data_IF_487799583976
#
_entry.id   IF_487799583976
#
_cell.length_a   1.000
_cell.length_b   1.000
_cell.length_c   1.000
_cell.angle_alpha   90.00
_cell.angle_beta   90.00
_cell.angle_gamma   90.00
#
_symmetry.space_group_name_H-M   'P 1'
#
loop_
_entity.id
_entity.type
_entity.pdbx_description
1 polymer ?
#
# COMPACT_ATOMS: atom_id res chain seq x y z
N UNK A 1 6.87 -24.18 63.50
CA UNK A 1 7.39 -23.22 62.43
C UNK A 1 6.34 -22.20 62.72
N UNK A 2 5.88 -21.17 62.40
CA UNK A 2 4.46 -20.67 62.14
C UNK A 2 4.17 -20.22 60.73
N UNK A 3 3.06 -19.92 59.83
CA UNK A 3 2.46 -19.49 58.81
C UNK A 3 2.74 -18.48 58.76
N UNK A 4 4.00 -17.38 57.42
CA UNK A 4 4.34 -16.29 57.14
C UNK A 4 2.79 -15.99 56.20
N UNK A 5 1.79 -15.26 56.55
CA UNK A 5 0.93 -14.81 55.65
C UNK A 5 1.37 -13.56 55.24
N UNK A 6 1.88 -13.80 53.62
CA UNK A 6 1.73 -12.71 52.79
C UNK A 6 0.97 -11.50 52.73
N UNK A 7 0.72 -10.28 53.55
CA UNK A 7 -0.02 -9.40 53.14
C UNK A 7 0.63 -8.60 52.23
N UNK A 8 0.00 -8.85 50.79
CA UNK A 8 0.23 -7.68 49.47
C UNK A 8 -0.61 -6.26 49.54
N UNK A 9 0.21 -5.40 50.21
CA UNK A 9 0.31 -3.97 50.58
C UNK A 9 0.01 -3.88 49.07
N UNK A 10 -1.53 -3.36 48.69
CA UNK A 10 -1.88 -2.55 47.62
C UNK A 10 -1.20 -1.32 47.33
N UNK A 11 -0.31 -1.22 46.62
CA UNK A 11 0.41 0.50 46.40
C UNK A 11 -0.01 0.78 45.32
N UNK A 12 -1.33 0.61 44.62
CA UNK A 12 -1.40 1.27 43.43
C UNK A 12 -2.50 2.14 44.20
N UNK A 13 -2.47 3.23 44.08
CA UNK A 13 -3.69 4.31 44.26
C UNK A 13 -4.87 3.98 43.32
N UNK A 14 -5.86 3.83 43.75
CA UNK A 14 -7.04 3.83 42.68
C UNK A 14 -7.74 5.01 42.14
N UNK A 15 -6.95 5.35 40.90
CA UNK A 15 -7.05 6.47 40.17
C UNK A 15 -8.33 6.12 39.44
N UNK A 16 -10.02 6.61 40.08
CA UNK A 16 -10.72 7.05 39.01
C UNK A 16 -10.69 7.34 38.11
N UNK A 17 -10.45 6.58 37.02
CA UNK A 17 -9.97 7.00 35.46
C UNK A 17 -11.99 7.05 35.24
N UNK A 18 -12.28 8.59 35.00
CA UNK A 18 -13.67 8.60 33.93
C UNK A 18 -13.19 7.71 33.01
N UNK A 19 -14.13 6.83 32.73
CA UNK A 19 -13.83 6.39 31.43
C UNK A 19 -15.19 6.77 30.75
N UNK A 20 -15.56 7.79 30.57
CA UNK A 20 -16.61 8.46 29.51
C UNK A 20 -16.21 8.33 28.15
N UNK A 21 -16.89 7.99 27.80
CA UNK A 21 -16.35 7.64 25.82
C UNK A 21 -15.80 8.73 25.13
N UNK A 22 -16.31 10.14 25.98
CA UNK A 22 -15.88 11.37 25.52
C UNK A 22 -14.09 11.56 26.18
N UNK A 23 -13.98 10.96 27.98
CA UNK A 23 -12.86 11.12 28.03
C UNK A 23 -12.22 9.96 27.62
N UNK A 24 -12.26 8.78 27.06
CA UNK A 24 -11.10 8.32 26.31
C UNK A 24 -11.36 8.78 25.09
N UNK A 25 -11.99 9.21 24.33
CA UNK A 25 -11.43 10.13 22.95
C UNK A 25 -10.95 11.42 23.61
N UNK A 26 -10.66 12.25 24.61
CA UNK A 26 -10.02 13.11 24.64
C UNK A 26 -8.74 12.62 25.26
N UNK A 27 -8.64 11.65 26.15
CA UNK A 27 -7.45 11.32 26.36
C UNK A 27 -6.68 10.23 25.33
N UNK A 28 -7.54 9.39 24.45
CA UNK A 28 -6.80 9.39 22.89
C UNK A 28 -6.32 10.91 22.17
N UNK A 29 -6.68 11.74 22.49
CA UNK A 29 -6.50 13.02 21.46
C UNK A 29 -4.64 13.11 22.23
N UNK A 30 -5.30 13.41 23.82
CA UNK A 30 -4.18 14.02 24.97
C UNK A 30 -3.24 13.24 24.89
N UNK A 31 -3.28 11.89 24.55
CA UNK A 31 -2.00 11.10 24.38
C UNK A 31 -1.24 11.44 23.28
N UNK A 32 -0.22 12.00 23.71
CA UNK A 32 1.28 12.74 23.04
C UNK A 32 1.74 11.21 22.60
N UNK A 33 1.11 10.47 21.49
CA UNK A 33 1.10 9.28 21.20
C UNK A 33 2.59 8.72 21.16
N UNK A 34 3.22 7.97 21.88
CA UNK A 34 4.57 7.45 21.92
C UNK A 34 5.14 7.06 21.07
N UNK A 35 7.08 6.79 20.92
CA UNK A 35 8.02 7.65 20.06
C UNK A 35 7.50 6.09 18.96
N UNK A 36 6.88 6.61 17.45
CA UNK A 36 6.32 6.13 16.54
C UNK A 36 4.72 6.19 16.41
N UNK A 37 4.23 6.24 17.35
CA UNK A 37 2.60 6.31 17.32
C UNK A 37 2.45 6.63 15.67
N UNK A 38 2.30 8.10 15.90
CA UNK A 38 1.79 8.36 14.34
C UNK A 38 2.14 7.44 12.86
N UNK A 39 3.18 7.06 12.99
CA UNK A 39 3.77 6.15 11.91
C UNK A 39 3.11 4.90 12.06
N UNK A 40 3.09 4.46 13.26
CA UNK A 40 1.44 3.29 13.34
C UNK A 40 0.48 3.67 12.88
N UNK A 41 -0.02 4.42 13.41
CA UNK A 41 -1.23 4.72 12.58
C UNK A 41 -1.43 4.98 10.92
N UNK A 42 -0.67 6.22 11.01
CA UNK A 42 -0.23 6.04 9.77
C UNK A 42 -0.24 4.63 8.57
N UNK A 43 0.62 3.72 8.96
CA UNK A 43 0.71 3.04 8.38
C UNK A 43 -0.52 1.70 7.93
N UNK A 44 -1.15 2.10 9.29
CA UNK A 44 -2.82 1.28 9.17
C UNK A 44 -3.79 1.91 7.82
N UNK A 45 -3.59 3.61 8.22
CA UNK A 45 -4.82 4.25 7.72
C UNK A 45 -4.45 4.41 5.97
N UNK A 46 -2.61 4.26 5.56
CA UNK A 46 -2.70 4.63 4.44
C UNK A 46 -2.72 2.97 3.57
N UNK A 47 -2.32 1.74 4.21
CA UNK A 47 -2.61 0.57 4.08
C UNK A 47 -3.96 0.21 3.61
N UNK A 48 -5.02 0.64 4.60
CA UNK A 48 -6.26 0.23 4.09
C UNK A 48 -6.94 1.06 3.42
N UNK A 49 -6.65 2.24 3.33
CA UNK A 49 -6.73 3.43 2.30
C UNK A 49 -6.51 2.88 0.70
N UNK A 50 -5.14 2.85 0.45
CA UNK A 50 -4.42 2.01 -0.76
C UNK A 50 -5.55 0.44 -0.86
N UNK A 51 -6.03 -0.20 -0.18
CA UNK A 51 -6.59 -1.11 -0.47
C UNK A 51 -8.06 -1.35 -0.90
N UNK A 52 -8.44 -0.18 -0.29
CA UNK A 52 -9.69 0.48 -0.72
C UNK A 52 -9.35 0.63 -2.52
N UNK A 53 -8.79 1.68 -2.34
CA UNK A 53 -8.83 2.33 -3.40
C UNK A 53 -8.06 1.30 -4.45
N UNK A 54 -7.54 0.09 -4.28
CA UNK A 54 -7.11 -1.27 -5.02
C UNK A 54 -8.31 -1.98 -5.45
N UNK A 55 -9.15 -2.21 -4.79
CA UNK A 55 -10.41 -2.76 -4.82
C UNK A 55 -11.37 -2.06 -6.05
N UNK A 56 -11.73 -0.82 -5.95
CA UNK A 56 -12.18 0.07 -6.77
C UNK A 56 -11.63 -0.49 -8.12
N UNK A 57 -10.06 -0.15 -7.81
CA UNK A 57 -9.59 0.48 -9.32
C UNK A 57 -9.57 -1.30 -10.53
N UNK A 58 -9.51 -2.22 -9.72
CA UNK A 58 -9.32 -3.27 -10.76
C UNK A 58 -10.70 -3.48 -10.50
N UNK A 59 -11.78 -3.58 -10.20
CA UNK A 59 -13.28 -3.40 -10.29
C UNK A 59 -13.63 -2.51 -11.88
N UNK A 60 -12.92 -1.24 -11.47
CA UNK A 60 -12.99 -0.29 -12.62
C UNK A 60 -12.71 -0.34 -14.30
N UNK A 61 -11.21 -1.23 -13.95
CA UNK A 61 -9.72 -1.50 -14.51
C UNK A 61 -10.79 -3.00 -15.75
N UNK A 62 -11.04 -3.65 -14.82
CA UNK A 62 -11.66 -4.81 -15.14
C UNK A 62 -13.10 -4.71 -16.00
N UNK A 63 -14.11 -3.38 -15.92
CA UNK A 63 -14.79 -3.11 -16.73
C UNK A 63 -14.51 -2.82 -18.38
N UNK A 64 -13.21 -2.18 -18.29
CA UNK A 64 -12.28 -2.38 -19.96
C UNK A 64 -12.90 -3.75 -20.67
N UNK A 65 -13.18 -4.77 -20.05
CA UNK A 65 -13.74 -5.81 -20.55
C UNK A 65 -15.33 -6.29 -20.44
N UNK A 66 -15.42 -6.43 -19.33
CA UNK A 66 -16.91 -6.50 -19.18
C UNK A 66 -17.80 -5.40 -19.82
N UNK A 67 -17.79 -4.09 -19.47
CA UNK A 67 -18.39 -2.75 -19.53
C UNK A 67 -18.03 -1.87 -20.25
N UNK A 68 -17.37 -1.62 -21.06
CA UNK A 68 -16.32 -0.49 -21.27
C UNK A 68 -16.97 0.71 -21.47
N UNK A 69 -18.30 0.74 -22.18
CA UNK A 69 -19.03 2.16 -22.02
C UNK A 69 -19.04 2.59 -20.54
N UNK A 70 -19.25 1.67 -19.58
CA UNK A 70 -19.09 2.33 -17.90
C UNK A 70 -17.62 2.56 -17.30
N UNK A 71 -16.67 2.13 -17.97
CA UNK A 71 -15.17 1.97 -17.91
C UNK A 71 -14.96 3.78 -18.35
N UNK A 72 -15.55 4.36 -19.88
CA UNK A 72 -15.24 5.27 -20.15
C UNK A 72 -16.08 6.44 -19.38
N UNK A 73 -17.16 6.25 -19.09
CA UNK A 73 -18.02 7.24 -17.83
C UNK A 73 -17.12 7.11 -16.68
N UNK A 74 -16.73 6.58 -16.32
CA UNK A 74 -15.95 6.48 -14.70
C UNK A 74 -14.49 7.13 -14.78
N UNK A 75 -13.53 6.55 -16.04
CA UNK A 75 -12.50 7.80 -16.15
C UNK A 75 -12.95 9.09 -16.66
N UNK A 76 -13.70 9.62 -17.05
CA UNK A 76 -14.53 11.06 -17.55
C UNK A 76 -14.47 11.32 -15.69
N UNK A 77 -15.18 10.90 -15.01
CA UNK A 77 -15.19 10.95 -13.85
C UNK A 77 -13.86 11.98 -12.95
N UNK A 78 -13.02 11.03 -12.98
CA UNK A 78 -11.56 11.12 -12.57
C UNK A 78 -10.65 12.01 -13.21
N UNK A 79 -10.79 12.66 -14.29
CA UNK A 79 -10.83 13.94 -14.39
C UNK A 79 -10.84 15.07 -14.13
N UNK A 80 -12.27 15.15 -13.12
CA UNK A 80 -12.38 16.23 -12.31
C UNK A 80 -11.56 16.69 -11.27
N UNK A 81 -11.23 17.91 -10.72
CA UNK A 81 -10.23 18.33 -9.46
C UNK A 81 -10.55 17.96 -8.45
N UNK A 82 -11.64 17.40 -8.29
CA UNK A 82 -11.69 16.58 -6.97
C UNK A 82 -11.03 15.26 -6.52
N UNK A 83 -10.98 14.29 -7.98
CA UNK A 83 -10.56 13.36 -7.85
C UNK A 83 -9.33 12.93 -8.05
N UNK A 84 -8.66 13.78 -8.85
CA UNK A 84 -7.06 14.15 -8.95
C UNK A 84 -6.41 14.92 -7.65
N UNK A 85 -7.30 15.69 -6.94
CA UNK A 85 -6.76 15.72 -5.33
C UNK A 85 -6.43 14.83 -4.54
N UNK A 86 -8.01 13.65 -4.73
CA UNK A 86 -7.68 12.23 -4.14
C UNK A 86 -6.37 11.40 -4.55
N UNK A 87 -6.30 11.57 -5.82
CA UNK A 87 -5.09 11.20 -6.53
C UNK A 87 -3.79 10.73 -6.16
N UNK A 88 -3.49 12.63 -5.67
CA UNK A 88 -2.58 13.17 -5.59
C UNK A 88 -2.26 12.80 -3.75
N UNK A 89 -3.13 12.88 -2.89
CA UNK A 89 -3.45 12.47 -1.42
C UNK A 89 -3.19 10.94 -2.01
N UNK A 90 -3.45 9.91 -2.54
CA UNK A 90 -3.60 8.79 -2.81
C UNK A 90 -1.72 7.93 -2.67
N UNK A 91 -1.28 9.14 -3.28
CA UNK A 91 0.04 8.36 -4.06
C UNK A 91 1.11 9.17 -2.72
N UNK A 92 0.74 9.64 -1.68
CA UNK A 92 1.35 10.00 -0.73
C UNK A 92 1.07 8.82 0.61
N UNK A 93 0.04 8.47 0.71
CA UNK A 93 -0.15 7.16 1.13
C UNK A 93 0.45 5.96 0.68
N UNK A 94 0.69 5.33 -0.59
CA UNK A 94 1.43 4.62 -1.35
C UNK A 94 2.46 4.67 -0.83
N UNK A 95 3.45 6.03 -1.12
CA UNK A 95 4.56 6.17 -0.14
C UNK A 95 5.17 5.97 0.82
N UNK A 96 4.22 6.87 1.80
CA UNK A 96 4.34 6.43 3.14
C UNK A 96 3.97 5.02 3.48
N UNK A 97 2.95 4.11 3.06
CA UNK A 97 2.85 2.99 3.59
C UNK A 97 4.10 2.05 2.78
N UNK A 98 4.57 2.01 2.01
CA UNK A 98 5.59 1.30 1.21
C UNK A 98 7.21 1.87 2.04
N UNK A 99 7.53 3.41 2.26
CA UNK A 99 8.98 3.61 3.10
C UNK A 99 8.71 3.20 4.54
N UNK A 100 7.39 3.20 5.71
CA UNK A 100 6.86 2.98 6.56
C UNK A 100 7.49 1.37 6.80
N UNK A 101 6.31 0.85 6.19
CA UNK A 101 6.98 -0.84 5.76
C UNK A 101 8.11 -0.93 5.65
N UNK A 102 8.78 -0.55 5.08
CA UNK A 102 10.55 -0.60 4.46
C UNK A 102 11.39 -0.25 6.54
N UNK A 103 11.12 0.45 7.17
CA UNK A 103 11.43 0.80 8.01
C UNK A 103 10.90 -0.19 8.99
N UNK A 104 9.59 -0.74 9.00
CA UNK A 104 9.08 -2.18 9.99
C UNK A 104 10.26 -3.38 9.26
N UNK A 105 9.72 -3.52 8.09
CA UNK A 105 11.21 -4.96 7.45
C UNK A 105 12.45 -4.80 8.78
N UNK A 106 13.41 -3.03 8.48
CA UNK A 106 14.22 -3.27 8.78
C UNK A 106 14.79 -3.73 10.35
N UNK A 107 13.74 -3.29 10.93
CA UNK A 107 13.44 -3.50 12.79
C UNK A 107 13.37 -4.79 12.93
N UNK A 108 12.40 -6.12 12.40
CA UNK A 108 11.89 -7.00 12.38
C UNK A 108 13.26 -7.76 11.76
N UNK A 109 14.26 -7.67 10.92
CA UNK A 109 15.36 -7.87 10.48
C UNK A 109 16.67 -8.09 11.66
N UNK A 110 16.42 -7.25 12.30
CA UNK A 110 17.38 -6.60 13.03
C UNK A 110 16.66 -5.93 14.29
N UNK A 111 16.21 -6.98 15.19
CA UNK A 111 15.81 -6.61 16.75
C UNK A 111 16.98 -5.76 17.72
N UNK A 112 17.74 -6.37 17.46
CA UNK A 112 18.74 -5.35 18.32
C UNK A 112 19.73 -3.79 17.64
N UNK A 113 18.87 -3.70 16.47
CA UNK A 113 19.08 -2.16 16.42
C UNK A 113 17.35 -1.16 16.94
N UNK A 114 17.17 -1.94 17.07
CA UNK A 114 15.84 -1.25 17.87
C UNK A 114 16.14 -0.22 19.00
N UNK A 115 15.70 0.66 19.26
CA UNK A 115 15.75 1.30 20.24
C UNK A 115 14.13 2.53 20.05
N UNK A 116 13.74 3.15 21.10
CA UNK A 116 12.58 4.20 21.69
C UNK A 116 13.22 5.24 20.76
N UNK A 117 14.42 5.90 20.61
CA UNK A 117 14.87 6.91 20.01
C UNK A 117 14.92 6.71 18.40
N UNK A 118 15.86 5.58 18.37
CA UNK A 118 15.94 5.50 16.95
C UNK A 118 14.66 5.07 16.15
N UNK A 119 13.59 4.26 16.78
CA UNK A 119 12.03 4.25 16.01
C UNK A 119 11.42 5.70 16.09
N UNK A 120 11.69 6.81 16.81
CA UNK A 120 11.42 8.35 16.60
C UNK A 120 12.09 8.45 15.61
N UNK A 121 13.51 8.50 15.57
CA UNK A 121 13.97 9.18 14.33
C UNK A 121 14.28 8.66 13.14
N UNK A 122 13.81 7.16 12.55
CA UNK A 122 13.68 6.69 11.87
C UNK A 122 12.00 6.89 11.17
N UNK A 123 11.23 7.50 12.27
CA UNK A 123 9.71 7.55 11.59
C UNK A 123 10.01 8.94 10.85
N UNK A 124 10.87 10.36 11.74
CA UNK A 124 11.00 11.29 11.38
C UNK A 124 11.42 11.44 9.93
N UNK A 125 12.65 10.30 9.75
CA UNK A 125 13.34 10.50 8.39
C UNK A 125 12.08 9.67 7.58
N UNK A 126 11.35 8.56 7.86
CA UNK A 126 10.40 8.18 6.35
C UNK A 126 9.43 9.30 6.37
N UNK A 127 9.03 10.17 7.41
CA UNK A 127 8.01 10.93 6.97
C UNK A 127 8.43 12.37 6.00
N UNK A 128 9.93 12.71 5.86
CA UNK A 128 10.55 13.32 5.45
C UNK A 128 10.65 13.05 4.12
N UNK A 129 11.48 11.65 4.04
CA UNK A 129 11.60 11.39 2.29
C UNK A 129 10.11 10.71 2.03
N UNK A 130 8.83 10.67 2.63
CA UNK A 130 8.23 10.72 1.79
C UNK A 130 7.18 12.16 1.48
N UNK A 131 7.92 13.09 1.89
CA UNK A 131 7.03 14.72 1.81
C UNK A 131 8.37 15.08 0.27
N UNK A 132 9.75 14.60 0.61
CA UNK A 132 10.69 14.73 -0.12
C UNK A 132 10.58 14.02 -1.72
N UNK A 133 9.94 12.85 -2.00
CA UNK A 133 9.73 12.07 -2.81
C UNK A 133 8.39 12.39 -3.40
N UNK A 134 6.98 13.02 -2.78
CA UNK A 134 5.59 13.14 -2.57
C UNK A 134 6.12 14.39 -3.60
N UNK A 135 6.69 15.56 -2.95
CA UNK A 135 6.56 17.03 -3.67
C UNK A 135 6.58 17.15 -5.12
N UNK A 136 7.79 16.26 -5.50
CA UNK A 136 8.05 16.61 -7.04
C UNK A 136 6.78 15.57 -8.00
N UNK A 137 6.49 14.83 -7.36
CA UNK A 137 4.69 13.75 -8.11
C UNK A 137 3.77 14.61 -7.51
N UNK A 138 3.32 15.87 -6.51
CA UNK A 138 2.91 16.17 -6.25
C UNK A 138 2.81 18.02 -7.27
N UNK A 139 3.66 18.17 -7.53
CA UNK A 139 3.73 19.37 -8.76
C UNK A 139 3.43 18.93 -10.09
N UNK A 140 4.10 17.96 -10.36
CA UNK A 140 3.84 17.43 -11.84
C UNK A 140 2.41 16.94 -11.75
N UNK A 141 1.75 16.34 -11.02
CA UNK A 141 0.41 15.82 -11.26
C UNK A 141 -0.63 17.16 -11.10
N UNK A 142 0.13 17.97 -9.91
CA UNK A 142 -1.13 19.24 -9.68
C UNK A 142 -0.90 20.18 -10.75
N UNK A 143 -0.11 20.56 -11.49
CA UNK A 143 0.60 21.36 -13.00
C UNK A 143 -0.47 20.33 -13.20
N UNK A 144 -0.37 19.18 -14.28
CA UNK A 144 -1.55 18.41 -14.87
C UNK A 144 -3.11 18.71 -14.53
N UNK A 145 -3.62 18.74 -13.32
CA UNK A 145 -4.44 19.16 -12.86
C UNK A 145 -5.32 20.60 -13.27
N UNK A 146 -4.23 21.58 -13.08
CA UNK A 146 -3.98 22.74 -13.33
C UNK A 146 -4.33 23.09 -14.79
N UNK A 147 -3.52 22.80 -15.59
CA UNK A 147 -3.62 23.15 -16.68
C UNK A 147 -5.17 22.41 -17.64
N UNK A 148 -5.21 21.17 -16.81
CA UNK A 148 -6.00 20.39 -18.43
C UNK A 148 -7.82 20.22 -17.46
N UNK A 149 -7.88 20.78 -16.36
CA UNK A 149 -9.18 20.54 -15.50
C UNK A 149 -9.24 21.93 -15.14
N UNK A 150 -8.61 22.89 -15.01
CA UNK A 150 -9.07 24.28 -14.91
C UNK A 150 -8.91 25.23 -15.90
N UNK A 151 -8.04 25.11 -16.13
CA UNK A 151 -7.57 26.17 -17.45
C UNK A 151 -8.21 25.84 -18.66
N UNK A 152 -9.17 24.08 -19.00
CA UNK A 152 -9.13 23.60 -20.30
C UNK A 152 -8.37 23.26 -21.06
N UNK A 153 -6.95 23.44 -20.92
CA UNK A 153 -5.81 23.07 -21.97
C UNK A 153 -5.98 21.91 -22.46
N UNK A 154 -6.57 21.53 -23.94
CA UNK A 154 -6.23 20.62 -24.43
C UNK A 154 -5.25 19.63 -23.98
N UNK A 155 -5.67 18.22 -23.80
CA UNK A 155 -4.67 17.26 -23.26
C UNK A 155 -4.25 16.50 -24.73
N UNK A 156 -2.86 15.95 -24.48
CA UNK A 156 -2.11 15.64 -25.73
C UNK A 156 -3.21 13.56 -26.37
N UNK A 157 -2.89 13.90 -27.77
CA UNK A 157 -4.41 12.86 -28.50
C UNK A 157 -4.00 11.79 -27.90
N UNK A 158 -3.12 11.42 -28.01
CA UNK A 158 -2.68 9.76 -27.65
C UNK A 158 -1.22 9.51 -27.69
N UNK A 159 -0.99 8.10 -26.87
CA UNK A 159 0.88 7.76 -26.46
C UNK A 159 1.29 7.22 -27.98
N UNK A 160 1.87 6.82 -28.12
CA UNK A 160 2.43 5.86 -29.23
C UNK A 160 2.95 4.59 -28.57
N UNK A 161 2.81 3.71 -29.46
CA UNK A 161 3.77 2.20 -29.14
C UNK A 161 4.90 2.70 -28.58
N UNK A 162 6.21 3.44 -29.38
CA UNK A 162 7.33 3.81 -28.91
C UNK A 162 7.39 3.96 -27.20
N UNK A 163 6.60 5.19 -27.21
CA UNK A 163 6.49 5.88 -25.50
C UNK A 163 6.25 4.51 -24.68
N UNK A 164 5.22 4.13 -25.20
CA UNK A 164 4.84 2.66 -24.27
C UNK A 164 5.91 1.42 -24.01
N UNK A 165 6.72 0.91 -25.15
CA UNK A 165 7.77 0.45 -25.08
C UNK A 165 9.05 0.79 -24.56
N UNK A 166 8.85 2.36 -24.33
CA UNK A 166 10.25 2.74 -23.73
C UNK A 166 9.99 2.74 -22.35
N UNK A 167 8.66 2.49 -21.57
CA UNK A 167 8.59 2.50 -20.51
C UNK A 167 8.83 1.42 -19.45
N UNK A 168 9.57 0.34 -20.33
CA UNK A 168 10.34 -0.81 -19.54
C UNK A 168 11.93 -0.22 -19.32
N UNK A 169 12.41 1.06 -19.69
CA UNK A 169 14.12 1.74 -18.96
C UNK A 169 13.34 2.01 -17.69
N UNK A 170 12.13 3.09 -17.57
CA UNK A 170 11.84 3.62 -16.39
C UNK A 170 11.75 2.36 -15.21
N UNK A 171 10.98 0.86 -15.40
CA UNK A 171 11.00 -0.07 -14.83
C UNK A 171 12.25 -0.52 -14.25
N UNK A 172 13.23 -0.50 -15.20
CA UNK A 172 14.63 -0.96 -14.69
C UNK A 172 15.35 -0.14 -13.96
N UNK A 173 15.19 1.56 -14.25
CA UNK A 173 15.73 2.38 -13.58
C UNK A 173 14.75 2.07 -11.61
N UNK A 174 13.82 1.84 -11.87
CA UNK A 174 13.52 1.33 -10.27
C UNK A 174 13.69 0.06 -9.69
N UNK A 175 13.50 -0.72 -11.00
CA UNK A 175 14.35 -2.24 -10.08
C UNK A 175 15.53 -2.07 -9.88
N UNK A 176 16.81 -1.28 -10.28
CA UNK A 176 17.76 -0.97 -9.84
C UNK A 176 18.00 -0.71 -8.68
N UNK A 177 17.56 0.46 -8.41
CA UNK A 177 17.27 1.17 -7.21
C UNK A 177 16.40 0.98 -6.10
N UNK A 178 15.75 -0.09 -6.33
CA UNK A 178 14.85 -1.07 -5.54
C UNK A 178 16.02 -2.48 -5.24
N UNK A 179 16.64 -2.68 -6.04
CA UNK A 179 17.74 -3.59 -5.75
C UNK A 179 18.67 -3.22 -5.13
N UNK A 180 19.39 -1.57 -5.49
CA UNK A 180 20.46 -1.15 -4.38
C UNK A 180 19.70 -1.21 -3.29
N UNK A 181 19.11 -0.33 -2.65
CA UNK A 181 18.59 -0.30 -1.53
C UNK A 181 18.48 -1.33 -0.92
N UNK A 182 17.62 -2.67 -1.47
CA UNK A 182 17.78 -4.30 -0.77
C UNK A 182 19.14 -4.87 -0.90
N UNK A 183 20.27 -4.78 -1.43
CA UNK A 183 21.56 -5.06 -1.54
C UNK A 183 22.22 -4.10 -0.26
N UNK A 184 22.30 -2.72 -0.01
CA UNK A 184 22.63 -2.10 0.73
C UNK A 184 21.90 -2.61 2.32
N UNK A 185 20.78 -2.80 2.48
CA UNK A 185 19.56 -3.46 3.53
C UNK A 185 20.38 -4.74 3.77
N UNK A 186 20.63 -5.84 3.20
CA UNK A 186 20.60 -6.86 3.18
C UNK A 186 22.79 -6.61 3.39
N UNK A 187 23.25 -6.24 2.86
CA UNK A 187 24.89 -6.09 3.34
C UNK A 187 24.95 -5.74 4.76
N UNK A 188 23.46 -4.70 5.07
CA UNK A 188 23.84 -3.54 6.96
C UNK A 188 23.19 -5.14 7.81
N UNK A 189 22.52 -6.13 7.29
CA UNK A 189 21.94 -7.27 8.19
C UNK A 189 22.91 -8.17 8.04
N UNK A 190 23.73 -7.89 8.46
CA UNK A 190 25.20 -9.00 9.19
C UNK A 190 24.77 -9.41 10.12
N UNK A 191 24.38 -11.23 10.11
CA UNK A 191 24.13 -12.09 10.97
C UNK A 191 24.64 -12.22 12.31
N UNK A 192 23.62 -11.83 13.36
CA UNK A 192 24.59 -12.15 14.94
C UNK A 192 24.88 -13.18 14.94
N UNK A 193 26.20 -13.88 15.65
CA UNK A 193 27.21 -14.60 16.04
C UNK A 193 25.62 -15.92 17.02
N UNK A 194 24.53 -15.65 16.82
CA UNK A 194 23.94 -16.40 17.97
C UNK A 194 23.77 -18.00 17.09
N UNK A 195 24.03 -19.24 17.25
CA UNK A 195 23.36 -20.32 16.92
C UNK A 195 21.54 -20.58 17.14
N UNK A 196 20.82 -19.74 16.38
CA UNK A 196 19.99 -20.11 16.62
C UNK A 196 19.10 -21.59 15.80
N UNK A 197 18.36 -21.98 17.27
CA UNK A 197 17.88 -23.87 16.66
C UNK A 197 17.10 -23.43 15.65
N UNK A 198 17.01 -24.24 14.49
CA UNK A 198 16.34 -24.54 13.25
C UNK A 198 14.79 -24.77 13.89
N UNK A 199 14.28 -23.94 14.10
CA UNK A 199 12.50 -23.80 14.55
C UNK A 199 11.54 -24.01 12.74
N UNK A 200 10.66 -25.28 12.89
CA UNK A 200 10.51 -25.59 11.69
C UNK A 200 9.15 -24.42 11.46
N UNK A 201 9.40 -24.10 10.39
CA UNK A 201 8.08 -23.14 9.55
C UNK A 201 6.76 -22.93 9.93
N UNK A 202 6.27 -22.48 10.62
CA UNK A 202 4.49 -22.51 10.30
C UNK A 202 4.21 -21.50 9.55
N UNK A 203 2.67 -22.14 9.20
CA UNK A 203 1.94 -21.14 8.02
C UNK A 203 1.94 -19.76 8.75
N UNK A 204 1.74 -19.46 9.42
CA UNK A 204 1.99 -18.13 10.11
C UNK A 204 3.48 -17.58 9.99
N UNK A 205 4.52 -18.23 10.29
CA UNK A 205 5.97 -17.94 9.76
C UNK A 205 6.29 -17.71 8.14
N UNK A 206 5.57 -18.09 7.73
CA UNK A 206 5.50 -18.10 6.16
C UNK A 206 4.34 -16.81 5.48
N UNK A 207 3.56 -16.69 6.11
CA UNK A 207 2.56 -15.59 5.79
C UNK A 207 3.12 -14.29 6.54
N UNK A 208 3.98 -13.97 7.13
CA UNK A 208 4.29 -13.09 7.92
C UNK A 208 5.60 -12.93 7.13
N UNK A 209 6.22 -14.13 6.51
CA UNK A 209 7.70 -13.55 5.61
C UNK A 209 6.93 -13.21 4.46
N UNK A 210 6.01 -13.56 4.04
CA UNK A 210 4.95 -12.96 2.75
C UNK A 210 5.14 -11.56 2.65
N UNK A 211 4.49 -10.87 3.85
CA UNK A 211 3.78 -9.89 3.89
C UNK A 211 5.37 -9.02 3.55
N UNK A 212 6.54 -9.22 4.18
CA UNK A 212 7.81 -8.64 4.47
C UNK A 212 8.09 -8.82 2.68
N UNK A 213 8.17 -10.09 1.98
CA UNK A 213 9.14 -9.99 1.01
C UNK A 213 7.88 -9.41 -0.38
N UNK A 214 6.33 -9.37 -0.41
CA UNK A 214 5.56 -9.05 -1.06
C UNK A 214 5.70 -7.80 -1.37
N UNK A 215 6.04 -7.07 -0.06
CA UNK A 215 6.21 -5.32 0.41
C UNK A 215 7.19 -4.77 -0.02
N UNK A 216 8.23 -5.19 0.20
CA UNK A 216 9.49 -4.98 -0.88
C UNK A 216 9.45 -5.24 -2.20
N UNK A 217 8.49 -6.04 -2.55
CA UNK A 217 8.16 -6.44 -4.55
C UNK A 217 7.27 -5.97 -5.06
N UNK A 218 6.43 -4.90 -3.92
CA UNK A 218 5.53 -4.49 -4.58
C UNK A 218 6.46 -2.98 -4.49
N UNK A 219 6.75 -2.71 -4.08
CA UNK A 219 8.04 -1.29 -4.62
C UNK A 219 8.03 -0.78 -5.80
N UNK A 220 9.19 -1.61 -6.77
CA UNK A 220 9.19 -1.63 -7.97
C UNK A 220 7.75 -1.61 -8.64
N UNK A 221 7.02 -2.52 -8.43
CA UNK A 221 5.67 -2.74 -8.83
C UNK A 221 4.41 -1.41 -8.63
N UNK A 222 3.74 -1.29 -7.65
CA UNK A 222 3.31 -0.48 -7.48
C UNK A 222 3.89 1.20 -7.55
N UNK A 223 4.88 1.01 -7.43
CA UNK A 223 5.63 2.80 -7.75
C UNK A 223 6.07 3.46 -9.12
N UNK A 224 6.12 1.56 -9.87
CA UNK A 224 6.60 1.83 -10.98
C UNK A 224 4.83 1.92 -11.96
N UNK A 225 3.82 1.58 -11.52
CA UNK A 225 2.66 1.88 -11.83
C UNK A 225 2.23 2.80 -11.79
N UNK A 226 2.10 3.48 -10.53
CA UNK A 226 1.60 5.11 -10.16
C UNK A 226 2.77 5.96 -10.85
N UNK A 227 3.67 5.77 -11.07
CA UNK A 227 4.88 6.76 -11.67
C UNK A 227 4.70 6.63 -13.30
N UNK A 228 4.25 5.67 -13.87
CA UNK A 228 3.93 5.79 -15.19
C UNK A 228 2.68 6.46 -15.76
N UNK A 229 1.56 5.37 -14.91
CA UNK A 229 0.49 5.92 -15.28
C UNK A 229 0.02 7.51 -14.58
N UNK A 230 0.15 7.87 -13.53
CA UNK A 230 -0.36 8.93 -12.98
C UNK A 230 0.50 10.44 -12.81
N UNK A 231 2.18 10.31 -13.02
CA UNK A 231 3.33 10.58 -12.99
C UNK A 231 3.80 11.21 -14.77
N UNK A 232 4.25 9.97 -15.41
CA UNK A 232 4.17 10.54 -16.79
C UNK A 232 3.76 10.62 -17.28
N UNK A 233 2.54 10.65 -17.47
CA UNK A 233 1.39 10.14 -18.78
C UNK A 233 0.04 11.21 -17.88
N UNK A 234 -0.32 11.00 -16.55
CA UNK A 234 -1.14 11.90 -16.26
C UNK A 234 -2.49 11.37 -16.61
N UNK A 235 -3.72 11.32 -16.07
CA UNK A 235 -5.05 11.07 -15.61
C UNK A 235 -5.73 11.30 -17.31
N UNK A 236 -5.23 12.34 -17.98
CA UNK A 236 -6.14 12.90 -19.26
C UNK A 236 -5.80 11.96 -20.30
N UNK A 237 -4.92 11.39 -20.42
CA UNK A 237 -4.21 10.10 -20.92
C UNK A 237 -4.87 8.89 -21.17
N UNK A 238 -5.70 8.89 -19.66
CA UNK A 238 -6.10 7.62 -19.66
C UNK A 238 -7.69 7.53 -20.28
N UNK A 239 -7.68 6.40 -21.12
CA UNK A 239 -9.04 5.95 -22.01
C UNK A 239 -8.85 4.89 -21.97
N UNK A 240 -9.54 4.28 -23.59
CA UNK A 240 -9.61 2.60 -23.62
C UNK A 240 -8.81 2.22 -24.45
N UNK A 241 -8.85 3.17 -25.31
CA UNK A 241 -7.09 2.95 -26.20
C UNK A 241 -5.86 2.89 -25.67
N UNK A 242 -5.46 3.75 -24.54
CA UNK A 242 -4.53 3.93 -23.62
C UNK A 242 -4.41 2.20 -23.00
N UNK A 243 -5.35 2.20 -22.34
CA UNK A 243 -5.34 0.48 -21.88
C UNK A 243 -5.31 -0.89 -23.18
N UNK A 244 -5.71 -0.78 -23.71
CA UNK A 244 -5.75 -1.64 -25.37
C UNK A 244 -4.78 -1.56 -25.30
N UNK A 245 -3.65 -0.34 -25.44
CA UNK A 245 -2.06 0.06 -26.30
C UNK A 245 -1.42 -0.90 -24.99
N UNK A 246 -1.87 -0.88 -24.26
CA UNK A 246 -0.76 -1.37 -22.80
C UNK A 246 -0.94 -2.80 -22.60
N UNK A 247 -1.87 -3.05 -23.07
CA UNK A 247 -2.21 -4.73 -22.86
C UNK A 247 -1.98 -5.33 -23.75
N UNK A 248 -2.05 -5.24 -25.65
CA UNK A 248 -0.60 -5.30 -26.68
C UNK A 248 0.67 -6.23 -25.67
N UNK A 249 1.07 -5.46 -25.10
CA UNK A 249 2.68 -5.83 -24.84
C UNK A 249 2.12 -6.70 -23.90
N UNK A 250 3.11 -8.03 -24.48
CA UNK A 250 3.16 -9.08 -23.43
C UNK A 250 3.73 -8.35 -21.84
N UNK A 251 4.91 -8.61 -21.97
CA UNK A 251 5.34 -7.57 -20.73
C UNK A 251 4.61 -6.93 -19.75
N UNK A 252 3.91 -5.87 -20.20
CA UNK A 252 2.91 -4.94 -19.50
C UNK A 252 2.18 -5.34 -19.03
N UNK A 253 1.64 -6.89 -19.26
CA UNK A 253 0.27 -7.45 -19.21
C UNK A 253 1.41 -8.48 -17.38
N UNK A 254 2.26 -8.89 -18.14
CA UNK A 254 3.25 -10.33 -16.92
C UNK A 254 3.21 -9.13 -15.82
N UNK A 255 3.64 -7.36 -16.09
CA UNK A 255 3.67 -6.78 -15.22
C UNK A 255 2.59 -6.37 -14.35
N UNK A 256 1.19 -6.10 -15.24
CA UNK A 256 0.13 -5.87 -14.10
C UNK A 256 -0.67 -7.13 -13.93
N UNK A 257 -0.28 -8.04 -13.83
CA UNK A 257 -0.80 -9.49 -13.68
C UNK A 257 0.25 -9.99 -12.09
N UNK A 258 1.30 -9.48 -12.31
CA UNK A 258 2.52 -9.61 -10.80
C UNK A 258 1.91 -8.71 -10.02
N UNK A 259 1.76 -7.68 -10.17
CA UNK A 259 0.94 -6.22 -9.63
C UNK A 259 -0.47 -6.53 -9.04
N UNK A 260 -1.31 -6.95 -9.26
CA UNK A 260 -2.74 -7.74 -9.32
C UNK A 260 -2.68 -8.56 -7.74
N UNK A 261 -1.64 -9.91 -8.62
CA UNK A 261 -1.57 -10.68 -7.38
C UNK A 261 -1.02 -10.56 -6.36
N UNK A 262 0.29 -9.78 -6.76
CA UNK A 262 0.79 -9.76 -5.05
C UNK A 262 -0.02 -8.23 -4.21
N UNK A 263 -0.29 -7.22 -4.97
CA UNK A 263 -1.22 -5.98 -4.42
C UNK A 263 -2.01 -6.40 -2.99
N UNK A 264 -3.10 -7.01 -4.16
CA UNK A 264 -4.37 -8.09 -3.25
C UNK A 264 -3.87 -8.96 -2.39
N UNK A 265 -3.04 -9.93 -2.72
CA UNK A 265 -3.07 -10.89 -1.79
C UNK A 265 -2.43 -9.90 -0.22
N UNK A 266 -0.94 -8.98 -0.53
CA UNK A 266 -0.90 -7.90 0.63
C UNK A 266 -1.57 -7.40 1.27
N UNK A 267 -2.37 -6.58 0.76
CA UNK A 267 -3.47 -5.88 1.47
C UNK A 267 -4.70 -6.63 1.88
N UNK A 268 -5.16 -8.04 1.15
CA UNK A 268 -5.96 -8.71 1.69
C UNK A 268 -5.30 -9.56 3.12
N UNK A 269 -4.13 -9.65 3.44
CA UNK A 269 -3.88 -10.09 4.51
C UNK A 269 -3.31 -9.28 5.85
N UNK A 270 -2.88 -8.69 4.90
CA UNK A 270 -2.68 -7.31 5.53
C UNK A 270 -4.28 -6.18 6.47
N UNK A 271 -5.62 -6.81 5.96
CA UNK A 271 -7.19 -6.15 6.29
C UNK A 271 -7.59 -7.34 7.19
N UNK A 272 -6.89 -8.54 6.90
CA UNK A 272 -6.94 -9.81 7.93
C UNK A 272 -6.40 -9.61 9.44
N UNK A 273 -5.29 -8.70 9.08
CA UNK A 273 -4.28 -8.68 10.29
C UNK A 273 -4.87 -7.39 11.41
N UNK A 274 -5.29 -6.68 10.38
CA UNK A 274 -6.16 -5.14 11.07
C UNK A 274 -7.16 -5.87 11.84
N UNK A 275 -8.40 -6.64 10.98
CA UNK A 275 -9.41 -7.03 11.78
C UNK A 275 -9.06 -8.20 12.89
N UNK A 276 -8.26 -8.89 13.46
CA UNK A 276 -7.70 -9.59 14.33
C UNK A 276 -7.53 -8.73 15.68
N UNK A 277 -7.08 -7.25 15.06
CA UNK A 277 -7.13 -6.58 16.33
C UNK A 277 -7.90 -5.94 17.03
N UNK A 278 -9.08 -5.63 16.25
CA UNK A 278 -10.69 -5.04 16.32
C UNK A 278 -11.71 -5.88 16.46
N UNK A 279 -11.20 -7.17 16.02
CA UNK A 279 -12.98 -8.16 16.11
C UNK A 279 -12.22 -9.59 17.16
N UNK A 280 -12.74 -9.10 18.48
CA UNK A 280 -13.16 -10.36 19.34
C UNK A 280 -13.95 -11.56 19.59
N UNK A 281 -15.01 -11.04 18.96
CA UNK A 281 -15.94 -12.26 18.98
C UNK A 281 -15.61 -13.18 18.00
N UNK A 282 -15.23 -14.42 18.40
CA UNK A 282 -14.97 -15.66 17.52
C UNK A 282 -15.68 -15.81 16.10
N UNK A 283 -17.09 -15.69 16.68
CA UNK A 283 -17.69 -16.43 15.17
C UNK A 283 -17.42 -15.20 14.12
N UNK A 284 -17.48 -13.54 14.43
CA UNK A 284 -17.38 -12.53 13.78
C UNK A 284 -16.22 -12.62 12.87
N UNK A 285 -15.23 -12.77 14.08
CA UNK A 285 -13.74 -13.13 13.38
C UNK A 285 -13.99 -13.90 12.49
N UNK A 286 -14.71 -14.71 12.48
CA UNK A 286 -13.91 -16.48 11.41
C UNK A 286 -15.04 -15.98 10.20
N UNK A 287 -16.05 -15.10 10.26
CA UNK A 287 -16.87 -14.90 9.64
C UNK A 287 -16.25 -13.81 8.16
N UNK A 288 -15.54 -12.50 9.06
CA UNK A 288 -15.20 -11.61 8.54
C UNK A 288 -13.84 -12.21 7.85
N UNK A 289 -13.28 -13.32 8.24
CA UNK A 289 -11.73 -13.79 7.69
C UNK A 289 -12.09 -14.61 6.06
N UNK A 290 -13.31 -15.22 6.22
CA UNK A 290 -14.32 -15.78 5.01
C UNK A 290 -14.36 -14.71 4.06
N UNK A 291 -15.19 -13.81 4.66
CA UNK A 291 -15.70 -12.45 3.50
C UNK A 291 -14.66 -11.90 2.88
N UNK A 292 -13.26 -11.94 3.73
CA UNK A 292 -11.56 -11.18 2.98
C UNK A 292 -11.51 -12.36 2.16
N UNK A 293 -11.31 -13.33 2.60
CA UNK A 293 -11.16 -14.37 1.26
C UNK A 293 -11.82 -14.69 0.41
N UNK A 294 -13.03 -14.96 0.30
CA UNK A 294 -13.71 -14.91 -0.54
C UNK A 294 -13.48 -13.05 -1.75
N UNK A 295 -13.34 -11.74 -1.08
CA UNK A 295 -13.87 -10.89 -1.90
C UNK A 295 -12.34 -10.93 -2.50
N UNK A 296 -10.97 -11.14 -2.02
CA UNK A 296 -10.08 -11.58 -2.43
C UNK A 296 -10.05 -12.02 -4.28
N UNK A 297 -10.74 -13.25 -3.59
CA UNK A 297 -10.66 -14.32 -4.37
C UNK A 297 -11.32 -13.96 -5.94
N UNK A 298 -12.71 -13.60 -5.39
CA UNK A 298 -13.47 -12.38 -6.32
C UNK A 298 -12.84 -11.50 -7.17
N UNK A 299 -12.31 -10.46 -6.56
CA UNK A 299 -11.82 -9.39 -6.87
C UNK A 299 -10.40 -9.60 -8.07
N UNK A 300 -9.67 -10.70 -7.49
CA UNK A 300 -8.55 -11.43 -8.12
C UNK A 300 -8.96 -11.76 -9.70
N UNK A 301 -10.12 -12.86 -9.58
CA UNK A 301 -10.42 -13.91 -10.49
C UNK A 301 -10.70 -12.46 -11.87
N UNK A 302 -11.91 -11.22 -10.80
CA UNK A 302 -12.29 -10.78 -12.08
C UNK A 302 -10.95 -9.99 -12.85
N UNK A 303 -9.97 -9.60 -12.38
CA UNK A 303 -9.07 -8.38 -12.71
C UNK A 303 -8.41 -9.64 -13.65
N UNK A 304 -8.00 -11.11 -13.05
CA UNK A 304 -7.28 -11.71 -14.14
C UNK A 304 -8.08 -11.67 -15.50
N UNK A 305 -9.25 -12.39 -15.54
CA UNK A 305 -10.05 -12.35 -16.56
C UNK A 305 -10.08 -11.32 -17.85
N UNK A 306 -9.87 -9.61 -17.30
CA UNK A 306 -9.79 -8.54 -17.78
C UNK A 306 -8.73 -8.62 -18.70
N UNK A 307 -7.78 -8.74 -17.70
CA UNK A 307 -6.32 -8.43 -18.29
C UNK A 307 -6.22 -9.84 -19.11
N UNK A 308 -6.25 -10.92 -19.18
CA UNK A 308 -6.68 -11.74 -20.15
C UNK A 308 -7.69 -11.56 -21.54
N UNK A 309 -8.58 -11.15 -21.83
CA UNK A 309 -9.39 -11.04 -22.23
C UNK A 309 -9.81 -9.67 -23.01
N UNK A 310 -9.51 -8.54 -22.22
CA UNK A 310 -9.21 -6.89 -22.53
C UNK A 310 -8.67 -6.83 -23.69
N UNK A 311 -8.13 -7.83 -24.34
CA UNK A 311 -7.24 -6.95 -25.90
C UNK A 311 -7.86 -7.29 -26.88
N UNK A 312 -8.35 -6.50 -27.20
CA UNK A 312 -9.48 -6.17 -28.66
C UNK A 312 -10.66 -6.67 -28.25
N UNK A 313 -11.10 -6.26 -27.06
CA UNK A 313 -12.51 -6.25 -26.57
C UNK A 313 -13.05 -4.84 -26.92
N UNK A 314 -11.94 -3.92 -27.15
CA UNK A 314 -12.80 -2.76 -27.44
C UNK A 314 -12.77 -2.07 -28.54
N UNK A 315 -12.62 -3.10 -29.83
CA UNK A 315 -12.83 -3.18 -31.66
C UNK A 315 -13.85 -3.65 -31.71
N UNK A 316 -15.10 -4.09 -31.05
CA UNK A 316 -16.37 -4.93 -30.86
C UNK A 316 -17.35 -4.27 -31.04
#
# INVERSE_FOLDING_TARGET
MPAVSRQVSRLVPERTLKTGIVDGVWQGIKYRGGTGHLAFIGHRLSGLGTLLFLIIHVVETSAVYFKPEFYAEVVASYQHPVFMLGEIGLVAAVLFHGLNGLRIIAFDWKPDLWSPEREHFWSLVVFGATFALWLPAAFVMGRSLYLHSILMEPAPAAITPEQVGTGWANVAVILLVAAGLLVAFAASARPGSGRQAAIKPTLETRMWMFMRYSGVLLIPLAYGHVMIKDILHGVHLINLAYVELYWRFLGWRIYDAALLSFALAHGAYGLKQVTEDYVHAPLRLRLTKYAILAGWLIVTAMGAIALVGGVGATLS
#
